data_IF_311500611594
#
_entry.id   IF_311500611594
#
_cell.length_a   1.000
_cell.length_b   1.000
_cell.length_c   1.000
_cell.angle_alpha   90.00
_cell.angle_beta   90.00
_cell.angle_gamma   90.00
#
_symmetry.space_group_name_H-M   'P 1'
#
loop_
_entity.id
_entity.type
_entity.pdbx_description
1 polymer ?
#
# COMPACT_ATOMS: atom_id res chain seq x y z
N UNK A 1 5.07 48.87 -7.07
CA UNK A 1 4.09 48.85 -6.05
C UNK A 1 2.94 48.75 -5.92
N UNK A 2 2.16 47.66 -5.97
CA UNK A 2 1.22 46.52 -6.51
C UNK A 2 0.28 46.64 -4.64
N UNK A 3 -0.97 47.38 -4.70
CA UNK A 3 -1.46 47.83 -3.72
C UNK A 3 -2.17 46.47 -3.61
N UNK A 4 -2.80 46.73 -1.80
CA UNK A 4 -2.86 45.28 -1.02
C UNK A 4 -4.43 44.60 -1.73
N UNK A 5 -5.44 45.76 -2.55
CA UNK A 5 -6.32 44.41 -3.18
C UNK A 5 -5.83 43.60 -4.04
N UNK A 6 -5.14 43.74 -5.22
CA UNK A 6 -4.06 42.96 -5.32
C UNK A 6 -3.88 41.32 -4.82
N UNK A 7 -3.81 41.79 -3.61
CA UNK A 7 -3.27 40.28 -3.14
C UNK A 7 -3.89 39.61 -2.77
N UNK A 8 -5.04 40.12 -2.16
CA UNK A 8 -6.24 39.19 -1.51
C UNK A 8 -7.56 38.67 -2.60
N UNK A 9 -7.69 39.25 -3.96
CA UNK A 9 -8.24 38.23 -4.99
C UNK A 9 -7.24 36.56 -5.62
N UNK A 10 -5.43 36.88 -5.12
CA UNK A 10 -5.29 35.75 -5.37
C UNK A 10 -5.14 34.42 -4.08
N UNK A 11 -6.23 34.67 -2.75
CA UNK A 11 -6.44 33.51 -2.25
C UNK A 11 -7.86 32.37 -2.16
N UNK A 12 -8.54 32.51 -3.15
CA UNK A 12 -9.45 31.48 -3.71
C UNK A 12 -8.78 30.23 -4.36
N UNK A 13 -8.90 28.97 -3.55
CA UNK A 13 -8.13 28.16 -3.85
C UNK A 13 -7.43 27.19 -2.84
N UNK A 14 -6.89 27.76 -1.84
CA UNK A 14 -5.32 27.08 -0.80
C UNK A 14 -6.39 25.81 -0.52
N UNK A 15 -5.73 24.28 -0.81
CA UNK A 15 -6.15 23.26 -0.63
C UNK A 15 -5.51 22.75 0.36
N UNK A 16 -5.21 23.21 2.08
CA UNK A 16 -4.39 22.54 2.55
C UNK A 16 -4.08 21.26 2.50
N UNK A 17 -3.29 20.66 2.55
CA UNK A 17 -2.75 19.46 2.70
C UNK A 17 -2.23 19.18 4.07
N UNK A 18 -2.50 18.85 4.29
CA UNK A 18 -2.03 18.16 5.92
C UNK A 18 -1.28 16.29 6.05
N UNK A 19 -0.03 16.27 6.61
CA UNK A 19 0.78 15.56 6.34
C UNK A 19 0.62 14.49 7.76
N UNK A 20 0.28 13.30 7.84
CA UNK A 20 0.92 12.69 9.59
C UNK A 20 1.06 11.09 8.97
N UNK A 21 2.43 11.35 9.55
CA UNK A 21 3.80 10.18 9.79
C UNK A 21 3.74 9.88 11.16
N UNK A 22 2.99 8.16 11.13
CA UNK A 22 3.01 7.43 12.42
C UNK A 22 3.53 6.33 12.56
N UNK A 23 4.44 6.03 13.14
CA UNK A 23 4.94 4.27 13.44
C UNK A 23 3.98 3.49 13.65
N UNK A 24 3.31 2.99 12.25
CA UNK A 24 2.60 1.93 12.50
C UNK A 24 2.83 0.13 12.78
N UNK A 25 4.18 0.38 13.50
CA UNK A 25 4.52 -0.86 13.38
C UNK A 25 4.38 -1.71 14.76
N UNK A 26 3.70 -0.74 15.34
CA UNK A 26 2.94 -1.83 16.81
C UNK A 26 1.32 -1.56 16.80
N UNK A 27 0.60 -2.43 17.16
CA UNK A 27 -1.19 -2.85 17.21
C UNK A 27 -1.78 -1.58 17.79
N UNK A 28 -0.92 -1.25 18.80
CA UNK A 28 -0.95 -0.05 19.60
C UNK A 28 -0.82 1.44 18.89
N UNK A 29 -0.07 1.92 18.62
CA UNK A 29 0.25 2.32 17.56
C UNK A 29 -0.87 2.53 16.14
N UNK A 30 -1.22 1.73 15.82
CA UNK A 30 -2.46 1.58 14.71
C UNK A 30 -3.63 2.13 15.46
N UNK A 31 -3.97 1.55 16.20
CA UNK A 31 -5.08 2.54 17.49
C UNK A 31 -5.27 3.58 17.80
N UNK A 32 -4.32 4.05 18.03
CA UNK A 32 -3.75 5.75 18.92
C UNK A 32 -3.78 6.45 17.03
N UNK A 33 -3.32 5.90 15.77
CA UNK A 33 -3.37 6.70 14.64
C UNK A 33 -4.54 6.90 14.29
N UNK A 34 -5.56 6.04 14.19
CA UNK A 34 -6.71 5.96 14.06
C UNK A 34 -7.26 7.41 14.81
N UNK A 35 -7.58 7.33 16.15
CA UNK A 35 -8.18 8.22 17.31
C UNK A 35 -7.58 9.35 16.74
N UNK A 36 -6.26 9.40 16.79
CA UNK A 36 -5.73 10.94 16.03
C UNK A 36 -6.10 11.39 15.10
N UNK A 37 -6.08 10.37 13.86
CA UNK A 37 -7.04 10.99 12.76
C UNK A 37 -8.15 11.38 12.84
N UNK A 38 -9.44 10.45 13.45
CA UNK A 38 -10.49 10.78 14.37
C UNK A 38 -11.00 12.23 14.34
N UNK A 39 -9.71 12.63 15.17
CA UNK A 39 -9.69 13.61 16.37
C UNK A 39 -9.07 14.74 15.09
N UNK A 40 -8.47 14.69 14.24
CA UNK A 40 -7.89 15.73 13.33
C UNK A 40 -8.90 16.14 12.19
N UNK A 41 -9.66 15.23 11.72
CA UNK A 41 -10.46 15.41 9.81
C UNK A 41 -12.04 15.66 10.84
N UNK A 42 -12.08 15.57 12.06
CA UNK A 42 -13.73 15.53 12.62
C UNK A 42 -15.02 15.16 11.32
N UNK A 43 -16.02 16.03 11.25
CA UNK A 43 -16.98 15.37 10.25
C UNK A 43 -16.30 15.87 8.73
N UNK A 44 -15.56 16.17 8.76
CA UNK A 44 -14.52 16.68 6.86
C UNK A 44 -14.45 15.13 6.53
N UNK A 45 -14.07 14.39 7.02
CA UNK A 45 -13.24 13.12 6.70
C UNK A 45 -11.76 13.33 5.99
N UNK A 46 -10.84 12.16 5.60
CA UNK A 46 -9.37 12.23 4.78
C UNK A 46 -9.77 11.77 3.55
N UNK A 47 -9.08 13.19 2.59
CA UNK A 47 -9.36 12.81 1.11
C UNK A 47 -8.69 11.62 0.58
N UNK A 48 -7.35 11.51 0.98
CA UNK A 48 -6.33 10.45 0.45
C UNK A 48 -5.77 9.98 1.47
N UNK A 49 -5.72 8.38 1.35
CA UNK A 49 -4.54 8.21 2.29
C UNK A 49 -3.94 6.86 1.79
N UNK A 50 -2.52 7.12 2.11
CA UNK A 50 -1.77 6.03 1.68
C UNK A 50 -1.10 4.73 3.26
N UNK A 51 -1.69 3.36 2.56
CA UNK A 51 -2.13 2.66 3.96
C UNK A 51 -1.46 1.21 3.85
N UNK A 52 -0.06 0.67 4.61
CA UNK A 52 0.40 -0.48 4.00
C UNK A 52 -0.61 -1.57 5.01
N UNK A 53 -1.53 -1.48 5.69
CA UNK A 53 -1.87 -2.31 6.70
C UNK A 53 -3.76 -2.21 6.77
N UNK A 54 -3.97 -3.37 6.71
CA UNK A 54 -5.86 -3.72 6.69
C UNK A 54 -6.45 -3.05 7.91
N UNK A 55 -5.94 -2.86 9.09
CA UNK A 55 -6.32 -2.68 10.29
C UNK A 55 -6.92 -0.85 10.05
N UNK A 56 -6.03 0.15 9.77
CA UNK A 56 -6.20 1.14 9.41
C UNK A 56 -6.98 1.35 8.30
N UNK A 57 -6.67 0.79 7.04
CA UNK A 57 -7.64 1.06 6.43
C UNK A 57 -9.61 0.50 6.94
N UNK A 58 -9.57 -0.49 7.26
CA UNK A 58 -10.74 -1.31 7.53
C UNK A 58 -11.40 -0.48 8.58
N UNK A 59 -10.95 0.24 9.81
CA UNK A 59 -11.55 1.11 10.86
C UNK A 59 -12.15 2.45 10.14
N UNK A 60 -10.91 2.91 9.24
CA UNK A 60 -10.74 4.25 8.34
C UNK A 60 -12.23 4.03 8.30
N UNK A 61 -12.57 3.21 6.83
CA UNK A 61 -13.68 2.59 6.07
C UNK A 61 -15.11 2.76 7.12
N UNK A 62 -15.06 1.52 8.07
CA UNK A 62 -16.01 1.55 9.09
C UNK A 62 -16.78 2.38 10.00
N UNK A 63 -15.81 3.61 10.16
CA UNK A 63 -16.00 4.45 11.64
C UNK A 63 -16.46 5.73 10.20
N UNK A 64 -16.58 5.78 9.12
CA UNK A 64 -16.65 6.90 8.17
C UNK A 64 -15.68 8.30 8.29
N UNK A 65 -14.62 7.78 8.85
CA UNK A 65 -13.71 8.80 8.48
C UNK A 65 -12.87 9.41 6.96
N UNK A 66 -13.31 7.95 6.15
CA UNK A 66 -12.97 8.67 5.01
C UNK A 66 -13.87 9.97 4.24
N UNK A 67 -13.76 10.88 3.60
CA UNK A 67 -14.63 11.54 2.53
C UNK A 67 -15.20 10.48 1.33
N UNK A 68 -16.25 10.91 1.35
CA UNK A 68 -17.13 10.41 0.18
C UNK A 68 -16.65 10.36 -1.02
N UNK A 69 -16.36 8.71 -1.55
CA UNK A 69 -15.59 8.84 -2.72
C UNK A 69 -14.23 8.76 -2.79
N UNK A 70 -13.73 8.79 -1.51
CA UNK A 70 -12.31 9.01 -1.42
C UNK A 70 -11.57 7.91 -1.98
N UNK A 71 -10.32 7.94 -2.49
CA UNK A 71 -9.46 7.07 -3.39
C UNK A 71 -8.29 6.47 -1.33
N UNK A 72 -8.09 5.51 -1.70
CA UNK A 72 -7.28 4.42 -0.70
C UNK A 72 -5.81 4.06 -1.53
N UNK A 73 -4.91 4.18 -1.00
CA UNK A 73 -4.32 3.29 -1.51
C UNK A 73 -3.03 2.49 -0.83
N UNK A 74 -2.85 1.31 -1.00
CA UNK A 74 -1.75 1.12 -0.79
C UNK A 74 -0.74 0.50 -2.13
N UNK A 75 1.10 0.85 -1.14
CA UNK A 75 1.76 0.96 -2.14
C UNK A 75 2.70 -0.27 -1.47
N UNK A 76 2.43 -1.41 -2.44
CA UNK A 76 3.31 -2.68 -2.62
C UNK A 76 3.21 -3.40 -3.54
N UNK A 77 3.77 -4.33 -3.91
CA UNK A 77 3.77 -5.35 -5.15
C UNK A 77 2.20 -5.83 -5.46
N UNK A 78 1.51 -5.60 -6.30
CA UNK A 78 0.40 -6.21 -6.87
C UNK A 78 0.57 -7.65 -7.46
N UNK A 79 -0.38 -8.71 -7.42
CA UNK A 79 -0.18 -9.56 -8.41
C UNK A 79 0.82 -10.70 -8.25
N UNK A 80 1.42 -10.68 -7.25
CA UNK A 80 2.02 -12.56 -6.92
C UNK A 80 1.33 -12.98 -6.42
N UNK A 81 1.59 -14.51 -6.61
CA UNK A 81 0.80 -15.50 -6.19
C UNK A 81 1.87 -16.56 -5.20
N UNK A 82 1.34 -16.54 -4.21
CA UNK A 82 2.18 -17.80 -3.47
C UNK A 82 1.02 -19.06 -3.16
N UNK A 83 0.71 -20.17 -3.90
CA UNK A 83 0.00 -21.38 -4.46
C UNK A 83 -0.04 -22.14 -2.94
N UNK A 84 0.59 -22.19 -1.99
CA UNK A 84 0.58 -22.54 -1.12
C UNK A 84 0.21 -21.92 0.66
N UNK A 85 0.09 -20.48 -0.29
CA UNK A 85 -0.18 -20.04 1.20
C UNK A 85 -1.38 -20.13 1.78
N UNK A 86 -1.28 -20.65 2.81
CA UNK A 86 -3.03 -20.71 3.73
C UNK A 86 -3.04 -19.44 4.77
N UNK A 87 -4.57 -19.69 4.98
CA UNK A 87 -5.28 -18.48 6.32
C UNK A 87 -4.65 -18.78 7.39
N UNK A 88 -4.44 -19.78 7.97
CA UNK A 88 -4.19 -20.56 9.12
C UNK A 88 -2.61 -20.31 9.29
N UNK A 89 -2.01 -20.32 8.35
CA UNK A 89 -0.47 -19.91 8.15
C UNK A 89 0.09 -18.94 7.41
N UNK A 90 -0.43 -17.74 8.10
CA UNK A 90 -0.09 -16.38 7.28
C UNK A 90 1.86 -15.86 7.86
N UNK A 91 2.15 -16.59 8.70
CA UNK A 91 3.32 -16.27 9.08
C UNK A 91 4.58 -17.36 8.00
N UNK A 92 4.10 -18.39 7.43
CA UNK A 92 5.04 -19.31 7.00
C UNK A 92 5.83 -20.33 7.80
N UNK A 93 4.90 -20.87 8.87
CA UNK A 93 6.13 -21.20 10.01
C UNK A 93 5.89 -22.69 9.49
N UNK A 94 5.24 -23.28 8.62
CA UNK A 94 5.25 -24.99 8.09
C UNK A 94 6.59 -24.75 7.44
N UNK A 95 6.62 -23.75 6.49
CA UNK A 95 7.71 -23.47 5.27
C UNK A 95 9.48 -23.67 6.48
N UNK A 96 9.27 -22.87 7.36
CA UNK A 96 10.56 -22.35 8.27
C UNK A 96 10.26 -24.19 8.52
N UNK A 97 9.95 -24.59 9.32
CA UNK A 97 9.93 -25.53 9.91
C UNK A 97 10.28 -27.16 8.38
N UNK A 98 9.90 -26.95 7.54
CA UNK A 98 10.60 -27.75 6.51
C UNK A 98 11.82 -27.50 6.10
N UNK A 99 12.53 -26.74 6.52
CA UNK A 99 13.91 -25.86 6.26
C UNK A 99 13.99 -25.19 4.86
N UNK A 100 13.02 -24.31 4.31
CA UNK A 100 12.92 -23.35 3.96
C UNK A 100 14.30 -22.48 3.64
N UNK A 101 15.17 -22.11 2.61
CA UNK A 101 16.16 -21.27 2.48
C UNK A 101 15.95 -19.70 3.07
N UNK A 102 16.84 -19.23 3.50
CA UNK A 102 16.59 -17.89 3.81
C UNK A 102 15.99 -16.90 2.49
N UNK A 103 17.22 -17.17 1.29
CA UNK A 103 16.64 -16.36 0.16
C UNK A 103 15.20 -16.73 -0.01
N UNK A 104 14.74 -17.81 -0.27
CA UNK A 104 13.49 -18.18 -0.97
C UNK A 104 11.85 -18.10 0.12
N UNK A 105 12.09 -17.72 1.61
CA UNK A 105 11.42 -17.42 2.83
C UNK A 105 11.56 -15.85 1.91
N UNK A 106 12.47 -15.24 1.76
CA UNK A 106 12.33 -13.72 1.46
C UNK A 106 11.58 -13.52 0.54
N UNK A 107 11.48 -14.32 -0.62
CA UNK A 107 10.11 -14.60 -1.55
C UNK A 107 9.22 -14.68 -1.28
N UNK A 108 8.68 -16.04 -0.55
CA UNK A 108 7.53 -16.09 -0.05
C UNK A 108 6.87 -15.16 0.71
N UNK A 109 7.72 -14.25 1.89
CA UNK A 109 7.40 -13.49 2.60
C UNK A 109 6.49 -12.11 1.59
N UNK A 110 7.49 -12.11 0.63
CA UNK A 110 7.01 -11.04 -0.57
C UNK A 110 5.82 -11.01 -0.75
N UNK A 111 5.95 -12.18 -1.87
CA UNK A 111 4.73 -12.78 -2.27
C UNK A 111 3.37 -13.07 -1.77
N UNK A 112 3.65 -13.45 -0.08
CA UNK A 112 2.72 -13.48 0.72
C UNK A 112 2.15 -11.99 0.86
N UNK A 113 3.20 -11.36 1.11
CA UNK A 113 2.16 -9.69 1.07
C UNK A 113 1.79 -9.39 0.07
N UNK A 114 1.91 -9.40 -1.35
CA UNK A 114 0.99 -9.61 -2.22
C UNK A 114 -0.26 -10.02 -2.13
N UNK A 115 -0.37 -11.50 -2.02
CA UNK A 115 -1.28 -12.12 -1.61
C UNK A 115 -2.59 -11.21 -1.13
N UNK A 116 -2.05 -11.00 0.46
CA UNK A 116 -2.69 -10.17 1.16
C UNK A 116 -3.47 -9.30 0.99
N UNK A 117 -2.45 -8.45 0.61
CA UNK A 117 -2.96 -7.40 0.08
C UNK A 117 -3.73 -6.96 -1.06
N UNK A 118 -3.37 -8.06 -2.20
CA UNK A 118 -4.68 -7.86 -3.11
C UNK A 118 -6.00 -8.36 -2.77
N UNK A 119 -5.71 -9.31 -1.76
CA UNK A 119 -7.16 -10.18 -1.38
C UNK A 119 -8.03 -8.69 -0.75
N UNK A 120 -7.37 -8.41 0.65
CA UNK A 120 -7.73 -7.44 0.93
C UNK A 120 -8.27 -6.20 0.31
N UNK A 121 -7.72 -5.41 -1.14
CA UNK A 121 -7.87 -4.80 -1.73
C UNK A 121 -9.33 -5.05 -2.73
N UNK A 122 -9.53 -6.37 -2.92
CA UNK A 122 -10.74 -6.56 -3.45
C UNK A 122 -12.18 -6.56 -2.94
N UNK A 123 -11.92 -7.63 -1.42
CA UNK A 123 -12.57 -7.31 -0.58
C UNK A 123 -13.22 -6.03 -0.02
N UNK A 124 -12.60 -4.99 0.02
CA UNK A 124 -13.05 -3.52 0.73
C UNK A 124 -13.21 -3.02 -1.08
N UNK A 125 -13.15 -3.40 -1.98
CA UNK A 125 -13.91 -2.59 -2.62
C UNK A 125 -15.17 -2.96 -3.29
N UNK A 126 -15.53 -4.58 -2.83
CA UNK A 126 -16.58 -5.57 -3.07
C UNK A 126 -17.61 -4.80 -2.08
N UNK A 127 -17.00 -4.52 -0.93
CA UNK A 127 -17.80 -4.30 0.86
C UNK A 127 -18.31 -2.89 0.82
N UNK A 128 -17.42 -2.17 0.61
CA UNK A 128 -17.57 -0.34 0.40
C UNK A 128 -17.27 0.07 -1.29
N UNK A 129 -18.32 -0.33 -2.16
CA UNK A 129 -18.00 0.29 -3.26
C UNK A 129 -18.54 1.93 -3.70
N UNK A 130 -18.76 2.32 -2.72
CA UNK A 130 -18.26 3.85 -2.65
C UNK A 130 -17.22 4.30 -2.00
N UNK A 131 -16.61 3.64 -1.97
CA UNK A 131 -14.85 4.09 -2.47
C UNK A 131 -14.22 3.38 -3.17
N UNK A 132 -13.04 4.05 -3.34
CA UNK A 132 -11.94 3.22 -4.27
C UNK A 132 -10.34 2.44 -4.07
N UNK A 133 -10.46 1.48 -3.69
CA UNK A 133 -9.53 1.41 -3.29
C UNK A 133 -8.65 0.50 -3.83
N UNK A 134 -7.16 1.34 -4.35
CA UNK A 134 -5.64 1.38 -5.25
C UNK A 134 -4.65 0.33 -4.85
N UNK A 135 -4.19 -0.60 -4.94
CA UNK A 135 -2.85 -1.23 -5.29
C UNK A 135 -2.14 -0.90 -6.25
N UNK A 136 -0.72 -0.50 -5.75
CA UNK A 136 -0.17 0.38 -7.00
C UNK A 136 1.56 -0.33 -6.11
N UNK A 137 2.37 -0.53 -7.22
CA UNK A 137 3.84 -1.05 -7.14
C UNK A 137 4.43 -0.15 -7.00
N UNK A 138 5.15 0.34 -6.14
CA UNK A 138 6.72 0.80 -5.94
C UNK A 138 7.69 0.96 -6.27
N UNK A 139 8.06 -0.97 -6.92
CA UNK A 139 9.02 -1.25 -7.48
C UNK A 139 8.99 -2.65 -8.56
N UNK A 140 9.22 -3.02 -9.33
CA UNK A 140 9.68 -4.47 -9.93
C UNK A 140 11.34 -5.12 -10.09
N UNK A 141 11.96 -5.17 -9.14
CA UNK A 141 13.04 -6.18 -9.43
C UNK A 141 13.09 -6.91 -10.11
N UNK A 142 12.80 -6.47 -12.12
CA UNK A 142 13.24 -7.33 -13.09
C UNK A 142 14.43 -7.82 -13.18
N UNK A 143 14.50 -9.52 -12.67
CA UNK A 143 16.40 -9.71 -13.40
C UNK A 143 16.10 -9.44 -15.09
N UNK A 144 15.73 -8.28 -15.43
CA UNK A 144 15.80 -7.99 -16.83
C UNK A 144 17.20 -6.99 -17.32
N UNK A 145 18.01 -7.37 -17.69
CA UNK A 145 19.42 -6.64 -17.85
C UNK A 145 18.64 -5.36 -18.99
N UNK A 146 18.07 -5.62 -19.94
CA UNK A 146 17.69 -4.86 -20.66
C UNK A 146 17.02 -4.07 -20.29
N UNK A 147 16.20 -3.60 -19.34
CA UNK A 147 15.23 -2.65 -18.87
C UNK A 147 16.02 -2.28 -17.44
N UNK A 148 15.92 -0.49 -17.62
CA UNK A 148 16.86 0.27 -16.20
C UNK A 148 15.45 -0.42 -14.78
N UNK A 149 16.36 -0.96 -13.93
CA UNK A 149 15.41 -1.11 -12.73
C UNK A 149 14.94 0.21 -12.25
N UNK A 150 13.83 0.32 -13.10
CA UNK A 150 12.55 1.00 -12.41
C UNK A 150 12.00 0.59 -11.31
N UNK A 151 12.16 1.97 -9.82
CA UNK A 151 11.27 1.64 -9.01
C UNK A 151 12.35 0.60 -8.14
N UNK A 152 13.87 1.08 -7.39
CA UNK A 152 14.01 1.21 -6.06
C UNK A 152 13.58 2.24 -5.18
N UNK A 153 12.91 2.29 -4.60
CA UNK A 153 12.66 3.52 -3.85
C UNK A 153 13.51 3.59 -2.75
N UNK A 154 14.33 5.03 -2.84
CA UNK A 154 15.23 4.83 -2.20
C UNK A 154 14.81 5.59 -0.75
N UNK A 155 14.41 4.54 0.05
CA UNK A 155 13.98 4.61 1.41
C UNK A 155 15.18 4.63 2.45
N UNK A 156 14.98 4.80 3.39
CA UNK A 156 16.06 4.52 4.69
C UNK A 156 15.76 3.17 5.18
N UNK A 157 14.70 2.57 4.93
CA UNK A 157 14.53 1.46 5.86
C UNK A 157 15.35 0.35 4.62
N UNK A 158 15.43 0.55 2.99
CA UNK A 158 15.41 -0.20 2.31
C UNK A 158 17.95 0.10 2.55
N UNK A 159 18.13 1.00 2.94
CA UNK A 159 18.96 0.74 3.12
C UNK A 159 19.67 0.13 4.70
N UNK A 160 18.63 0.00 5.25
CA UNK A 160 18.96 -0.92 6.53
C UNK A 160 17.91 -2.29 6.50
N UNK A 161 17.20 -2.64 4.98
CA UNK A 161 16.50 -3.62 5.20
C UNK A 161 17.36 -5.21 5.24
N UNK A 162 17.01 -6.09 6.07
CA UNK A 162 17.79 -6.96 6.21
C UNK A 162 17.29 -8.76 5.56
N UNK A 163 17.64 -8.11 3.98
CA UNK A 163 17.48 -9.14 3.37
C UNK A 163 18.55 -9.70 2.87
N UNK A 164 18.57 -10.92 2.68
CA UNK A 164 19.72 -12.27 2.60
C UNK A 164 20.74 -11.73 1.00
N UNK A 165 22.10 -12.47 1.81
CA UNK A 165 23.30 -12.19 0.11
C UNK A 165 22.37 -13.07 -0.88
N UNK A 166 22.70 -13.01 -1.79
CA UNK A 166 22.99 -11.76 -2.11
C UNK A 166 22.38 -10.33 -2.60
N UNK A 167 21.14 -10.76 -2.18
CA UNK A 167 20.28 -9.34 -2.40
C UNK A 167 20.10 -8.39 -1.46
N UNK A 168 20.62 -8.79 -0.61
CA UNK A 168 21.41 -7.11 0.41
C UNK A 168 22.27 -6.54 -0.62
N UNK A 169 23.05 -7.09 -1.02
CA UNK A 169 24.32 -6.68 -1.31
C UNK A 169 24.06 -5.84 -3.19
N UNK A 170 22.92 -6.63 -3.79
CA UNK A 170 22.88 -5.86 -4.77
C UNK A 170 21.17 -4.67 -4.33
N UNK A 171 20.87 -4.59 -3.28
CA UNK A 171 20.27 -3.49 -3.22
C UNK A 171 20.32 -2.67 -2.46
N UNK A 172 21.76 -2.61 -1.83
CA UNK A 172 22.30 -1.64 -1.42
C UNK A 172 23.46 -1.48 -2.67
N UNK A 173 23.24 -1.73 -3.36
CA UNK A 173 24.45 -1.39 -5.04
C UNK A 173 23.30 -0.73 -5.62
N UNK A 174 22.51 -0.97 -5.99
CA UNK A 174 21.52 -0.84 -6.71
C UNK A 174 20.73 0.51 -5.99
N UNK A 175 20.79 1.04 -5.04
CA UNK A 175 20.13 2.26 -4.74
C UNK A 175 21.10 3.29 -4.74
N UNK A 176 22.50 3.52 -4.89
CA UNK A 176 23.32 4.08 -4.93
C UNK A 176 23.01 4.60 -6.66
N UNK A 177 23.18 3.76 -7.35
CA UNK A 177 22.75 3.85 -8.87
C UNK A 177 21.50 4.12 -9.69
N UNK A 178 20.74 3.66 -9.11
CA UNK A 178 19.28 3.50 -9.86
C UNK A 178 17.97 3.67 -8.99
N UNK A 179 18.17 3.70 -7.96
CA UNK A 179 16.74 3.91 -7.32
C UNK A 179 16.35 5.46 -7.32
N UNK A 180 14.78 5.45 -7.48
CA UNK A 180 13.92 6.66 -7.60
C UNK A 180 14.35 7.19 -5.98
N UNK A 181 14.02 8.79 -5.83
CA UNK A 181 13.85 9.23 -4.63
C UNK A 181 12.22 8.94 -4.09
N UNK A 182 11.95 9.14 -3.06
CA UNK A 182 10.64 8.94 -2.22
C UNK A 182 9.98 9.93 -2.92
N UNK A 183 9.95 11.17 -2.98
CA UNK A 183 9.78 12.45 -3.78
C UNK A 183 8.92 12.10 -4.94
N UNK A 184 10.12 11.54 -6.01
CA UNK A 184 9.82 11.50 -7.31
C UNK A 184 8.58 9.77 -7.42
N UNK A 185 9.02 9.04 -6.67
CA UNK A 185 7.98 8.21 -7.00
C UNK A 185 6.37 8.15 -6.60
N UNK A 186 6.43 9.41 -5.11
CA UNK A 186 5.33 9.43 -4.50
C UNK A 186 4.16 10.24 -5.89
N UNK A 187 4.82 10.86 -6.90
CA UNK A 187 3.66 11.47 -7.89
C UNK A 187 3.08 10.55 -8.38
N UNK A 188 3.54 9.05 -8.74
CA UNK A 188 2.48 8.20 -9.07
C UNK A 188 1.58 7.48 -8.29
N UNK A 189 1.28 7.18 -7.23
CA UNK A 189 -0.15 6.84 -6.35
C UNK A 189 -0.48 8.25 -5.81
N UNK A 190 -0.16 9.45 -5.94
CA UNK A 190 -0.99 10.45 -5.98
C UNK A 190 -1.53 10.90 -7.24
N UNK A 191 -0.81 10.90 -8.09
CA UNK A 191 -1.57 10.57 -9.61
C UNK A 191 -2.78 10.35 -9.71
N UNK A 192 -2.20 8.64 -9.04
CA UNK A 192 -3.65 7.67 -9.07
C UNK A 192 -4.85 8.06 -7.92
N UNK A 193 -4.55 8.57 -7.25
CA UNK A 193 -5.56 9.22 -6.22
C UNK A 193 -6.73 10.12 -7.10
N UNK A 194 -5.76 10.86 -7.20
CA UNK A 194 -6.45 12.39 -7.69
C UNK A 194 -6.82 11.86 -9.09
N UNK A 195 -6.33 11.39 -10.22
CA UNK A 195 -6.88 11.51 -11.35
C UNK A 195 -8.24 10.39 -11.33
N UNK A 196 -8.06 9.45 -10.64
CA UNK A 196 -8.96 8.16 -10.26
C UNK A 196 -9.35 7.90 -11.55
N UNK A 197 -11.20 7.40 -11.36
CA UNK A 197 -11.45 6.36 -13.01
C UNK A 197 -11.58 7.30 -14.21
N UNK A 198 -11.52 8.47 -14.26
CA UNK A 198 -11.48 9.25 -15.60
C UNK A 198 -9.90 9.12 -16.42
N UNK A 199 -8.75 8.77 -15.47
CA UNK A 199 -7.69 8.53 -16.28
C UNK A 199 -7.34 6.84 -16.43
N UNK A 200 -7.74 6.14 -15.66
CA UNK A 200 -7.24 5.14 -14.77
C UNK A 200 -8.56 4.07 -15.71
N UNK A 201 -9.61 4.21 -15.52
CA UNK A 201 -10.98 3.29 -15.90
C UNK A 201 -11.33 2.57 -14.53
N UNK A 202 -11.13 1.76 -14.74
CA UNK A 202 -11.99 0.28 -13.59
C UNK A 202 -11.04 -0.28 -13.17
N UNK A 203 -9.87 0.07 -13.81
CA UNK A 203 -8.42 -0.87 -13.17
C UNK A 203 -8.04 -0.81 -11.70
N UNK A 204 -7.72 -1.37 -10.84
CA UNK A 204 -7.53 -1.27 -9.34
C UNK A 204 -6.15 -1.59 -9.10
N UNK A 205 -5.24 -2.45 -9.74
CA UNK A 205 -4.37 -2.81 -9.54
C UNK A 205 -3.03 -2.25 -10.46
N UNK A 206 -2.16 -1.57 -10.12
CA UNK A 206 -1.39 -0.59 -11.11
C UNK A 206 0.60 -1.32 -10.59
N UNK A 207 1.30 -1.41 -11.96
CA UNK A 207 2.59 -1.40 -11.86
C UNK A 207 3.08 -0.30 -11.35
N UNK A 208 4.72 -0.03 -11.26
CA UNK A 208 5.45 1.61 -11.06
C UNK A 208 5.24 2.56 -11.93
N UNK A 209 4.22 2.37 -13.24
CA UNK A 209 4.10 3.13 -14.43
C UNK A 209 2.61 3.42 -14.40
N UNK A 210 2.00 2.80 -13.58
CA UNK A 210 0.40 3.00 -13.47
C UNK A 210 -0.23 2.54 -14.85
N UNK A 211 0.55 1.43 -15.17
CA UNK A 211 -0.27 0.09 -16.20
C UNK A 211 -0.84 -1.00 -15.37
N UNK A 212 -2.10 -1.47 -15.60
CA UNK A 212 -2.80 -2.41 -15.00
C UNK A 212 -2.42 -3.89 -14.87
N UNK A 213 -2.40 -4.41 -13.58
CA UNK A 213 -2.41 -5.66 -13.75
C UNK A 213 -3.50 -6.35 -12.91
N UNK A 214 -3.23 -7.83 -13.40
CA UNK A 214 -4.14 -8.09 -12.58
C UNK A 214 -3.44 -8.78 -11.20
N UNK A 215 -4.78 -9.01 -10.28
CA UNK A 215 -4.39 -9.63 -9.27
C UNK A 215 -3.66 -11.32 -9.06
N UNK A 216 -3.06 -11.47 -7.68
CA UNK A 216 -2.12 -12.66 -8.25
C UNK A 216 -3.53 -14.04 -8.00
N UNK A 217 -3.19 -15.17 -8.42
CA UNK A 217 -4.36 -16.39 -8.70
C UNK A 217 -4.77 -16.37 -7.25
N UNK A 218 -4.41 -16.29 -6.16
CA UNK A 218 -4.26 -17.12 -4.94
C UNK A 218 -5.40 -15.64 -4.15
N UNK A 219 -4.92 -14.40 -4.64
CA UNK A 219 -5.76 -13.26 -4.27
C UNK A 219 -7.54 -13.36 -4.92
N UNK A 220 -7.04 -13.61 -6.20
CA UNK A 220 -8.20 -14.02 -6.87
C UNK A 220 -9.49 -15.28 -6.72
N UNK A 221 -9.03 -16.00 -5.76
CA UNK A 221 -9.94 -17.07 -5.01
C UNK A 221 -11.30 -16.34 -4.09
N UNK A 222 -12.21 -16.28 -4.37
CA UNK A 222 -12.95 -15.61 -3.41
C UNK A 222 -13.32 -16.45 -2.11
N UNK A 223 -13.06 -17.40 -1.86
CA UNK A 223 -12.91 -18.84 -0.57
C UNK A 223 -12.01 -18.24 0.49
N UNK A 224 -10.36 -17.69 -0.39
CA UNK A 224 -9.14 -17.47 -0.07
C UNK A 224 -9.62 -16.10 1.03
N UNK A 225 -10.26 -15.15 0.44
CA UNK A 225 -10.33 -13.98 0.34
C UNK A 225 -11.15 -13.39 1.49
N UNK A 226 -12.14 -14.38 1.82
CA UNK A 226 -13.18 -14.48 2.26
C UNK A 226 -13.03 -15.40 3.61
N UNK A 227 -11.81 -16.35 3.59
CA UNK A 227 -11.74 -16.81 4.93
C UNK A 227 -10.60 -15.82 5.14
N UNK A 228 -9.63 -15.21 4.33
CA UNK A 228 -8.59 -14.35 5.12
C UNK A 228 -9.37 -12.85 5.60
N UNK A 229 -10.30 -12.16 5.38
CA UNK A 229 -11.33 -11.32 6.16
C UNK A 229 -11.82 -11.70 7.27
N UNK A 230 -12.51 -12.98 7.36
CA UNK A 230 -12.45 -13.34 8.61
C UNK A 230 -11.77 -13.00 9.55
N UNK A 231 -11.08 -14.39 9.26
CA UNK A 231 -9.62 -14.47 9.87
C UNK A 231 -8.99 -12.96 10.49
N UNK A 232 -8.93 -12.08 9.64
CA UNK A 232 -8.32 -10.62 9.89
C UNK A 232 -9.56 -9.91 11.05
N UNK A 233 -11.24 -9.92 10.64
CA UNK A 233 -11.99 -9.34 11.54
C UNK A 233 -11.52 -10.19 12.75
N UNK A 234 -11.97 -11.12 13.09
CA UNK A 234 -11.67 -12.12 14.24
C UNK A 234 -10.26 -11.36 15.35
N UNK A 235 -9.28 -11.49 14.42
CA UNK A 235 -7.86 -10.81 15.37
C UNK A 235 -8.00 -9.51 15.75
N UNK A 236 -9.16 -8.46 15.35
CA UNK A 236 -9.37 -7.30 14.90
C UNK A 236 -10.20 -6.71 16.68
N UNK A 237 -11.77 -8.40 16.63
CA UNK A 237 -12.43 -7.90 17.48
C UNK A 237 -11.77 -8.52 18.73
N UNK A 238 -10.56 -9.05 18.56
CA UNK A 238 -10.45 -9.88 20.25
C UNK A 238 -9.63 -8.94 20.97
N UNK A 239 -9.71 -7.60 20.93
CA UNK A 239 -9.20 -6.46 21.68
C UNK A 239 -9.00 -5.47 21.74
#
# INVERSE_FOLDING_TARGET
MRTKEEVESASQGHTTVDFVQVDLTLISGMKTFVEEIETAVGPKGVNYLTISRFYVAYHLTTRGLLAPGAPVLSVCGPGLTLDYLRVDDLNLAEQVESGISKQSLFFAQSARESCILDAVHMELNERFPQYRYYHVAPVWLSWCPELRPQGIVRTEGLATFPAPFPINYLMKLGSFFIGTSPAEYAAYPVYAAVAGKDALGEARFFDATLKEKEPGKWASSEANRKALWKKLLDITADK
#
